data_IF_051415591186
#
_entry.id   IF_051415591186
#
_cell.length_a   1.000
_cell.length_b   1.000
_cell.length_c   1.000
_cell.angle_alpha   90.00
_cell.angle_beta   90.00
_cell.angle_gamma   90.00
#
_symmetry.space_group_name_H-M   'P 1'
#
loop_
_entity.id
_entity.type
_entity.pdbx_description
1 polymer ?
#
# COMPACT_ATOMS: atom_id res chain seq x y z
N UNK A 1 0.71 15.65 3.79
CA UNK A 1 1.67 14.83 4.70
C UNK A 1 2.65 13.87 3.37
N UNK A 2 1.89 12.78 2.61
CA UNK A 2 2.99 12.24 1.86
C UNK A 2 2.96 12.79 0.97
N UNK A 3 2.23 14.12 0.32
CA UNK A 3 2.42 14.63 -1.05
C UNK A 3 4.43 15.71 -0.55
N UNK A 4 4.29 15.43 0.87
CA UNK A 4 5.33 16.42 0.98
C UNK A 4 6.84 15.07 1.55
N UNK A 5 6.47 14.42 1.53
CA UNK A 5 7.16 13.24 2.08
C UNK A 5 8.27 12.35 0.68
N UNK A 6 6.59 12.41 -0.24
CA UNK A 6 7.33 11.00 -1.31
C UNK A 6 6.58 11.92 -2.71
N UNK A 7 7.31 11.12 -3.59
CA UNK A 7 6.91 11.85 -4.99
C UNK A 7 5.54 10.87 -5.98
N UNK A 8 4.64 11.72 -6.86
CA UNK A 8 3.80 10.90 -7.07
C UNK A 8 3.92 10.03 -8.04
N UNK A 9 3.31 8.62 -7.80
CA UNK A 9 3.93 7.53 -9.03
C UNK A 9 3.40 8.10 -10.17
N UNK A 10 4.35 7.38 -11.05
CA UNK A 10 4.34 8.12 -12.60
C UNK A 10 2.51 7.61 -13.04
N UNK A 11 1.61 6.54 -12.25
CA UNK A 11 0.44 6.30 -12.90
C UNK A 11 -0.52 7.42 -12.24
N UNK A 12 -0.03 8.15 -11.38
CA UNK A 12 -0.97 9.54 -11.32
C UNK A 12 -1.78 8.61 -10.11
N UNK A 13 -1.80 10.07 -9.52
CA UNK A 13 -3.58 9.68 -8.57
C UNK A 13 -4.56 9.50 -9.42
N UNK A 14 -5.50 8.65 -7.87
CA UNK A 14 -7.01 8.71 -8.45
C UNK A 14 -7.63 9.43 -7.41
N UNK A 15 -7.86 10.63 -7.99
CA UNK A 15 -8.37 11.63 -6.73
C UNK A 15 -9.65 11.10 -5.80
N UNK A 16 -10.55 10.47 -6.14
CA UNK A 16 -11.74 10.28 -5.28
C UNK A 16 -11.31 8.72 -4.60
N UNK A 17 -10.64 7.95 -4.91
CA UNK A 17 -10.16 6.53 -4.15
C UNK A 17 -8.79 6.46 -3.54
N UNK A 18 -7.59 6.53 -4.37
CA UNK A 18 -6.15 6.16 -4.14
C UNK A 18 -5.82 7.53 -4.29
N UNK A 19 -4.33 7.45 -3.51
CA UNK A 19 -3.28 7.94 -3.93
C UNK A 19 -2.10 7.26 -4.37
N UNK A 20 -1.09 7.49 -5.35
CA UNK A 20 -0.04 6.57 -5.09
C UNK A 20 1.50 7.43 -5.29
N UNK A 21 2.35 6.92 -4.42
CA UNK A 21 3.42 7.12 -4.17
C UNK A 21 4.90 6.17 -4.39
N UNK A 22 6.10 7.36 -4.75
CA UNK A 22 7.33 6.30 -4.46
C UNK A 22 7.75 7.19 -3.10
N UNK A 23 8.29 6.71 -2.45
CA UNK A 23 8.90 7.19 -1.35
C UNK A 23 10.58 6.61 -1.33
N UNK A 24 11.61 7.55 -1.14
CA UNK A 24 12.76 7.23 -1.07
C UNK A 24 13.56 6.74 0.51
N UNK A 25 13.64 6.01 0.76
CA UNK A 25 14.44 5.35 2.23
C UNK A 25 15.79 6.16 2.22
N UNK A 26 16.53 5.89 3.75
CA UNK A 26 17.64 6.27 3.73
C UNK A 26 18.30 5.95 3.10
N UNK A 27 18.41 4.52 2.70
CA UNK A 27 19.15 3.92 1.99
C UNK A 27 19.29 4.01 0.60
N UNK A 28 18.19 4.67 0.26
CA UNK A 28 18.36 5.67 -1.49
C UNK A 28 17.35 4.42 -2.09
N UNK A 29 16.94 3.30 -1.34
CA UNK A 29 15.65 2.23 -1.67
C UNK A 29 14.42 2.81 -2.06
N UNK A 30 13.74 2.58 -3.06
CA UNK A 30 12.38 3.83 -3.50
C UNK A 30 11.71 2.36 -3.01
N UNK A 31 10.73 3.07 -2.96
CA UNK A 31 9.62 1.82 -2.12
C UNK A 31 7.74 2.46 -2.75
N UNK A 32 7.45 1.49 -3.28
CA UNK A 32 5.96 1.82 -4.03
C UNK A 32 5.31 2.13 -2.87
N UNK A 33 4.10 2.96 -2.67
CA UNK A 33 3.14 2.92 -1.48
C UNK A 33 1.81 3.74 -2.52
N UNK A 34 0.89 2.88 -1.99
CA UNK A 34 -0.82 3.23 -2.25
C UNK A 34 -1.64 3.37 -0.88
N UNK A 35 -1.99 4.47 -0.94
CA UNK A 35 -3.09 5.19 0.15
C UNK A 35 -4.33 5.21 -0.58
N UNK A 36 -5.44 4.14 0.28
CA UNK A 36 -6.73 4.03 0.08
C UNK A 36 -7.48 5.04 0.79
N UNK A 37 -8.11 6.10 0.32
CA UNK A 37 -8.58 7.45 0.32
C UNK A 37 -9.86 7.66 0.60
N UNK A 38 -10.72 6.53 0.36
CA UNK A 38 -12.62 6.62 -0.21
C UNK A 38 -12.84 6.70 1.04
N UNK A 39 -13.72 7.84 0.88
CA UNK A 39 -14.78 8.28 2.12
C UNK A 39 -16.30 7.02 2.86
N UNK A 40 -15.93 5.71 2.38
CA UNK A 40 -16.33 4.26 2.49
C UNK A 40 -15.74 3.76 3.19
N UNK A 41 -14.31 3.84 3.14
CA UNK A 41 -13.34 2.99 3.85
C UNK A 41 -12.68 3.32 4.35
N UNK A 42 -12.11 2.66 5.68
CA UNK A 42 -11.10 3.13 6.04
C UNK A 42 -9.57 3.52 5.12
N UNK A 43 -8.70 4.22 5.79
CA UNK A 43 -7.97 4.86 5.45
C UNK A 43 -6.54 3.50 5.20
N UNK A 44 -6.43 3.03 4.54
CA UNK A 44 -5.38 1.78 4.14
C UNK A 44 -3.76 2.25 3.20
N UNK A 45 -3.17 1.77 3.61
CA UNK A 45 -1.50 2.17 3.53
C UNK A 45 -1.22 0.40 2.81
N UNK A 46 -1.34 0.81 1.74
CA UNK A 46 -0.44 -0.94 0.90
C UNK A 46 1.08 -0.51 0.78
N UNK A 47 2.20 -1.48 0.92
CA UNK A 47 3.45 -1.54 0.67
C UNK A 47 3.69 -2.90 0.58
N UNK A 48 4.49 -3.36 0.07
CA UNK A 48 5.29 -4.95 0.09
C UNK A 48 5.53 -5.10 1.06
N UNK A 49 5.05 -6.22 1.23
CA UNK A 49 5.45 -7.11 2.62
C UNK A 49 7.10 -7.22 3.16
N UNK A 50 8.30 -7.25 2.36
CA UNK A 50 9.42 -7.39 2.56
C UNK A 50 9.93 -5.95 3.43
N UNK A 51 9.27 -4.87 2.82
CA UNK A 51 9.54 -3.51 3.46
C UNK A 51 9.14 -3.41 4.73
N UNK A 52 7.97 -4.04 5.12
CA UNK A 52 6.98 -4.23 6.38
C UNK A 52 8.12 -3.92 7.31
N UNK A 53 9.08 -5.08 7.54
CA UNK A 53 10.01 -5.16 8.52
C UNK A 53 9.42 -5.60 10.09
N UNK A 54 10.01 -4.30 11.01
CA UNK A 54 10.03 -3.87 12.21
C UNK A 54 8.70 -2.81 12.48
N UNK A 55 8.08 -2.53 11.35
CA UNK A 55 6.74 -1.62 11.46
C UNK A 55 5.80 -2.70 12.02
N UNK A 56 6.13 -4.12 11.51
CA UNK A 56 4.74 -5.36 11.88
C UNK A 56 5.07 -5.31 13.72
N UNK A 57 5.92 -4.92 14.32
CA UNK A 57 6.29 -5.09 15.65
C UNK A 57 5.27 -3.88 16.29
N UNK A 58 5.08 -3.09 15.49
CA UNK A 58 5.04 -1.46 16.36
C UNK A 58 3.01 -1.41 17.15
N UNK A 59 2.86 -2.58 17.01
CA UNK A 59 1.56 -2.80 17.71
C UNK A 59 0.33 -2.35 16.65
N UNK A 60 0.81 -1.66 15.21
CA UNK A 60 -0.68 -0.80 14.19
C UNK A 60 -0.67 -1.93 13.27
N UNK A 61 -2.43 -2.01 13.35
CA UNK A 61 -3.42 -2.71 13.16
C UNK A 61 -2.73 -2.98 11.59
N UNK A 62 -2.76 -4.54 10.84
CA UNK A 62 -2.15 -4.66 9.95
C UNK A 62 -2.57 -6.30 9.11
N UNK A 63 -2.78 -6.06 7.90
CA UNK A 63 -3.19 -7.36 7.13
C UNK A 63 -2.12 -8.10 6.34
N UNK A 64 -1.72 -8.93 6.11
CA UNK A 64 -1.03 -9.35 5.08
C UNK A 64 -1.55 -9.98 3.82
N UNK A 65 -1.66 -9.27 2.35
CA UNK A 65 -2.40 -9.78 2.01
C UNK A 65 -1.13 -10.63 0.54
N UNK A 66 -0.68 -12.03 0.63
CA UNK A 66 -0.09 -12.62 -0.64
C UNK A 66 -0.37 -12.48 -1.69
N UNK A 67 0.40 -12.86 -2.50
CA UNK A 67 0.37 -12.86 -3.84
C UNK A 67 0.06 -14.16 -4.26
N UNK A 68 -0.47 -15.04 -3.60
CA UNK A 68 -0.88 -16.55 -3.47
C UNK A 68 -2.31 -16.14 -3.58
N UNK A 69 -2.85 -15.30 -3.29
CA UNK A 69 -4.70 -15.45 -3.21
C UNK A 69 -4.94 -14.32 -4.39
N UNK A 70 -4.01 -13.63 -5.11
CA UNK A 70 -4.25 -13.26 -6.26
C UNK A 70 -5.50 -13.33 -7.22
N UNK A 71 -5.09 -14.57 -7.71
CA UNK A 71 -5.81 -14.94 -8.30
C UNK A 71 -6.89 -16.05 -7.86
N UNK A 72 -6.92 -16.12 -6.85
CA UNK A 72 -7.50 -18.10 -5.90
C UNK A 72 -8.67 -18.34 -5.94
N UNK A 73 -9.57 -17.14 -7.07
CA UNK A 73 -11.20 -16.87 -7.15
C UNK A 73 -11.08 -16.94 -8.33
N UNK A 74 -11.99 -17.43 -8.71
CA UNK A 74 -12.74 -17.59 -10.17
C UNK A 74 -13.95 -16.11 -10.41
N UNK A 75 -14.02 -15.22 -11.60
CA UNK A 75 -14.83 -13.96 -11.54
C UNK A 75 -15.84 -14.66 -12.37
N UNK A 76 -16.80 -13.61 -12.97
CA UNK A 76 -17.70 -14.27 -13.24
C UNK A 76 -18.05 -15.00 -14.55
N UNK A 77 -17.10 -14.96 -15.51
CA UNK A 77 -17.09 -16.14 -16.19
C UNK A 77 -15.94 -17.12 -16.61
N UNK A 78 -16.01 -17.35 -15.01
CA UNK A 78 -15.03 -18.24 -14.84
C UNK A 78 -13.07 -17.95 -14.88
N UNK A 79 -12.77 -17.15 -15.68
CA UNK A 79 -11.53 -16.54 -15.51
C UNK A 79 -10.96 -16.20 -14.28
N UNK A 80 -9.83 -16.46 -14.24
CA UNK A 80 -9.01 -15.96 -12.67
C UNK A 80 -9.45 -14.32 -12.25
N UNK A 81 -10.07 -13.95 -11.07
CA UNK A 81 -10.07 -12.73 -10.96
C UNK A 81 -9.15 -12.08 -9.89
N UNK A 82 -8.75 -10.80 -10.41
CA UNK A 82 -7.41 -9.63 -9.39
C UNK A 82 -8.39 -9.72 -8.22
N UNK A 83 -7.63 -10.32 -7.07
CA UNK A 83 -8.53 -10.58 -5.71
C UNK A 83 -7.86 -9.26 -4.87
N UNK A 84 -7.24 -8.27 -4.75
CA UNK A 84 -7.19 -7.00 -4.85
C UNK A 84 -8.09 -6.32 -4.56
N UNK A 85 -7.72 -4.56 -4.61
CA UNK A 85 -8.22 -3.49 -5.18
C UNK A 85 -7.41 -3.20 -6.43
N UNK A 86 -7.99 -2.94 -7.82
CA UNK A 86 -7.37 -2.93 -9.20
C UNK A 86 -6.16 -1.90 -9.25
N UNK A 87 -6.67 -0.89 -7.97
CA UNK A 87 -5.72 0.16 -8.58
C UNK A 87 -4.30 -0.25 -7.95
N UNK A 88 -3.92 -1.46 -7.10
CA UNK A 88 -2.89 -1.93 -7.40
C UNK A 88 -2.47 -2.72 -8.69
N UNK A 89 -3.12 -3.73 -8.60
CA UNK A 89 -3.15 -4.49 -10.31
C UNK A 89 -1.85 -3.52 -11.28
N UNK A 90 -2.47 -2.15 -11.54
CA UNK A 90 -1.68 -1.43 -12.76
C UNK A 90 0.04 -1.25 -11.88
N UNK A 91 0.22 -1.00 -10.64
CA UNK A 91 1.20 -0.44 -10.35
C UNK A 91 2.48 -1.69 -9.91
N UNK A 92 3.71 -1.64 -10.66
CA UNK A 92 4.66 -2.57 -11.12
C UNK A 92 5.38 -2.55 -9.44
N UNK A 93 5.37 -2.85 -8.62
CA UNK A 93 5.90 -3.34 -7.49
C UNK A 93 4.90 -3.88 -6.90
N UNK A 94 3.53 -3.32 -6.29
CA UNK A 94 2.50 -3.98 -5.92
C UNK A 94 1.61 -4.71 -6.17
N UNK A 95 1.76 -4.72 -7.80
CA UNK A 95 0.17 -5.64 -8.56
C UNK A 95 0.61 -7.05 -8.06
N UNK A 96 1.71 -7.30 -8.29
CA UNK A 96 2.06 -8.98 -7.92
C UNK A 96 2.55 -9.23 -6.53
N UNK A 97 3.12 -8.62 -6.01
CA UNK A 97 4.28 -8.76 -5.03
C UNK A 97 3.46 -9.40 -3.49
N UNK A 98 3.87 -9.96 -2.56
CA UNK A 98 2.84 -10.06 -1.25
C UNK A 98 3.02 -8.59 -0.08
N UNK A 99 1.94 -8.19 0.27
CA UNK A 99 1.66 -7.21 0.53
C UNK A 99 1.03 -6.58 1.90
N UNK A 100 1.15 -6.41 2.79
CA UNK A 100 0.68 -5.92 3.48
C UNK A 100 0.09 -3.95 3.81
N UNK A 101 -1.35 -4.48 4.16
CA UNK A 101 -2.37 -3.84 4.27
C UNK A 101 -2.11 -2.78 5.91
N UNK A 102 -1.07 -1.58 6.23
CA UNK A 102 -1.80 -0.99 7.49
C UNK A 102 -3.21 -0.35 7.59
N UNK A 103 -3.84 -0.24 8.37
CA UNK A 103 -4.98 0.56 9.06
C UNK A 103 -4.76 1.87 9.87
N UNK A 104 -4.12 2.71 9.69
CA UNK A 104 -3.87 3.82 10.43
C UNK A 104 -5.24 3.72 10.53
N UNK A 105 -5.62 4.36 12.06
CA UNK A 105 -7.09 4.90 12.79
C UNK A 105 -6.97 6.66 13.14
N UNK A 106 -5.78 6.79 13.11
CA UNK A 106 -5.20 8.31 13.21
C UNK A 106 -4.34 8.77 12.28
N UNK A 107 -4.15 10.35 12.17
CA UNK A 107 -3.15 10.84 11.30
C UNK A 107 -1.46 10.58 12.09
N UNK A 108 -1.75 10.54 13.39
CA UNK A 108 -0.34 10.40 14.51
C UNK A 108 -0.14 8.60 13.85
N UNK A 109 -0.96 7.76 13.88
CA UNK A 109 -0.32 6.62 13.36
C UNK A 109 -0.22 6.32 11.79
N UNK A 110 -0.37 6.99 11.26
CA UNK A 110 -0.14 7.40 9.59
C UNK A 110 1.16 7.88 9.02
N UNK A 111 1.49 8.99 10.11
CA UNK A 111 2.93 9.36 10.06
C UNK A 111 3.86 8.78 10.71
N UNK A 112 3.39 7.65 12.31
CA UNK A 112 4.46 6.94 12.37
C UNK A 112 4.96 6.01 11.18
N UNK A 113 3.75 5.68 10.51
CA UNK A 113 3.97 4.27 9.69
C UNK A 113 5.25 5.02 8.19
N UNK A 114 4.72 6.00 8.37
CA UNK A 114 5.53 7.28 7.14
C UNK A 114 6.91 7.09 7.86
N UNK A 115 7.28 7.34 9.03
CA UNK A 115 8.44 8.03 9.58
C UNK A 115 9.44 6.89 10.12
N UNK A 116 8.91 5.72 10.23
CA UNK A 116 9.44 4.26 10.12
C UNK A 116 10.22 3.57 8.65
N UNK A 117 8.94 4.09 7.61
CA UNK A 117 9.55 3.77 6.44
C UNK A 117 10.42 4.76 5.87
N UNK A 118 10.81 5.83 6.42
CA UNK A 118 11.83 6.89 5.90
C UNK A 118 12.91 6.83 7.39
N UNK A 119 13.04 5.42 8.37
CA UNK A 119 13.82 5.47 8.97
C UNK A 119 14.30 6.53 9.93
N UNK A 120 13.09 7.29 10.49
CA UNK A 120 12.85 8.20 11.58
C UNK A 120 12.12 7.63 12.89
#
# INVERSE_FOLDING_TARGET
MLDVLAIEHPLGHQEAYVRRYILTTPSGKRVELMFEQSAKTPANIWLEASVAGSLLRSGTKHRLSPASQLYAKPGKNGDPQYGRHSALETMPALGTADLICMRPKTLAEAGAILDHLLGA
#
